data_IF_196932009433
#
_entry.id   IF_196932009433
#
_cell.length_a   1.000
_cell.length_b   1.000
_cell.length_c   1.000
_cell.angle_alpha   90.00
_cell.angle_beta   90.00
_cell.angle_gamma   90.00
#
_symmetry.space_group_name_H-M   'P 1'
#
loop_
_entity.id
_entity.type
_entity.pdbx_description
1 polymer ?
#
# COMPACT_ATOMS: atom_id res chain seq x y z
N UNK A 1 9.94 32.36 -9.04
CA UNK A 1 9.72 32.23 -7.87
C UNK A 1 8.75 33.28 -7.27
N UNK A 2 7.29 32.90 -6.40
CA UNK A 2 5.93 33.20 -6.31
C UNK A 2 6.18 33.37 -4.43
N UNK A 3 5.69 33.99 -3.41
CA UNK A 3 5.08 33.52 -2.25
C UNK A 3 3.75 33.73 -2.62
N UNK A 4 3.68 32.00 -1.65
CA UNK A 4 1.80 31.65 -1.99
C UNK A 4 1.01 31.48 -0.50
N UNK A 5 1.86 31.87 0.89
CA UNK A 5 1.71 31.83 2.20
C UNK A 5 1.56 33.40 2.13
N UNK A 6 0.18 33.42 3.57
CA UNK A 6 0.27 34.96 3.99
C UNK A 6 1.04 34.76 4.89
N UNK A 7 2.17 35.93 4.91
CA UNK A 7 2.75 36.22 5.82
C UNK A 7 2.61 36.71 7.24
N UNK A 8 1.12 37.46 7.14
CA UNK A 8 0.23 37.78 8.21
C UNK A 8 -0.15 36.72 9.55
N UNK A 9 -0.49 35.55 8.17
CA UNK A 9 -0.24 33.95 9.33
C UNK A 9 0.77 33.42 9.64
N UNK A 10 1.99 33.84 9.27
CA UNK A 10 3.77 33.25 9.05
C UNK A 10 3.72 32.19 8.70
N UNK A 11 2.83 32.39 7.80
CA UNK A 11 3.16 31.37 6.51
C UNK A 11 3.83 32.15 5.02
N UNK A 12 5.25 31.53 4.87
CA UNK A 12 6.05 31.91 3.93
C UNK A 12 6.26 31.20 3.01
N UNK A 13 4.99 30.21 2.96
CA UNK A 13 5.08 29.22 1.62
C UNK A 13 5.66 29.83 0.19
N UNK A 14 6.27 29.06 -0.42
CA UNK A 14 7.10 29.49 -1.71
C UNK A 14 7.48 28.76 -3.04
N UNK A 15 6.84 29.04 -4.03
CA UNK A 15 6.32 27.94 -5.35
C UNK A 15 7.62 28.55 -6.29
N UNK A 16 8.44 27.84 -6.71
CA UNK A 16 9.48 27.85 -7.28
C UNK A 16 9.03 26.86 -8.92
N UNK A 17 8.90 28.12 -9.64
CA UNK A 17 8.50 27.58 -11.31
C UNK A 17 9.66 27.44 -12.00
N UNK A 18 9.35 26.19 -13.20
CA UNK A 18 10.51 26.30 -13.60
C UNK A 18 12.05 25.85 -13.26
N UNK A 19 12.00 25.13 -12.31
CA UNK A 19 13.68 25.20 -11.55
C UNK A 19 14.46 24.32 -12.62
N UNK A 20 15.80 24.80 -12.29
CA UNK A 20 16.84 23.86 -13.12
C UNK A 20 18.13 23.87 -11.89
N UNK A 21 18.96 22.80 -12.52
CA UNK A 21 20.11 22.90 -11.51
C UNK A 21 21.07 24.01 -10.86
N UNK A 22 21.12 24.75 -11.51
CA UNK A 22 21.74 26.36 -11.65
C UNK A 22 20.84 27.05 -10.18
N UNK A 23 19.96 26.62 -10.31
CA UNK A 23 18.83 27.04 -8.90
C UNK A 23 19.42 26.27 -7.74
N UNK A 24 20.65 24.87 -7.57
CA UNK A 24 20.70 24.67 -6.63
C UNK A 24 21.83 25.79 -5.40
N UNK A 25 21.15 26.51 -4.60
CA UNK A 25 21.61 26.77 -3.67
C UNK A 25 21.16 27.04 -2.10
N UNK A 26 21.81 27.87 -1.45
CA UNK A 26 21.12 28.33 -0.29
C UNK A 26 20.65 29.73 0.04
N UNK A 27 19.09 29.28 -0.05
CA UNK A 27 18.25 30.57 0.20
C UNK A 27 18.14 31.11 1.83
N UNK A 28 18.24 32.12 1.77
CA UNK A 28 17.61 33.01 2.49
C UNK A 28 15.98 33.86 3.06
N UNK A 29 15.58 33.09 4.17
CA UNK A 29 14.37 34.38 3.89
C UNK A 29 14.25 35.70 4.46
N UNK A 30 14.25 36.54 3.06
CA UNK A 30 13.99 38.12 3.40
C UNK A 30 12.85 38.93 3.67
N UNK A 31 12.34 39.66 4.59
CA UNK A 31 11.35 40.40 4.94
C UNK A 31 12.19 41.82 4.80
N UNK A 32 11.37 42.51 3.84
CA UNK A 32 11.96 44.16 3.67
C UNK A 32 10.52 44.55 3.43
N UNK A 33 9.97 45.74 4.44
CA UNK A 33 8.86 46.27 4.57
C UNK A 33 9.74 48.21 4.73
N UNK A 34 9.78 49.06 3.76
CA UNK A 34 9.71 50.45 3.90
C UNK A 34 11.19 49.95 4.30
N UNK A 35 11.10 50.48 5.48
CA UNK A 35 12.95 50.99 6.18
C UNK A 35 13.50 49.43 7.12
N UNK A 36 12.30 48.77 7.24
CA UNK A 36 12.75 47.23 7.95
C UNK A 36 13.22 46.64 7.10
N UNK A 37 14.19 45.74 7.29
CA UNK A 37 14.96 44.72 6.69
C UNK A 37 15.74 43.81 7.11
N UNK A 38 15.02 42.79 7.18
CA UNK A 38 15.53 41.82 8.10
C UNK A 38 15.87 40.05 7.05
N UNK A 39 16.86 39.44 7.68
CA UNK A 39 16.98 38.16 6.42
C UNK A 39 17.94 37.07 8.15
N UNK A 40 16.97 35.95 7.94
CA UNK A 40 16.96 34.86 8.42
C UNK A 40 17.94 33.75 8.01
N UNK A 41 19.74 34.65 8.51
CA UNK A 41 20.74 34.27 7.98
C UNK A 41 21.07 32.95 8.99
N UNK A 42 20.78 32.97 10.04
CA UNK A 42 20.40 31.54 10.64
C UNK A 42 19.98 30.21 10.32
N UNK A 43 19.20 30.65 10.13
CA UNK A 43 17.81 29.46 9.33
C UNK A 43 18.05 29.67 7.82
N UNK A 44 19.09 29.28 7.15
CA UNK A 44 18.98 29.20 6.13
C UNK A 44 18.76 27.65 4.99
N UNK A 45 17.82 27.76 3.92
CA UNK A 45 17.23 26.84 3.18
C UNK A 45 18.20 26.47 2.28
N UNK A 46 18.72 25.09 2.42
CA UNK A 46 19.63 24.54 1.52
C UNK A 46 18.76 23.69 0.20
N UNK A 47 18.73 24.12 -1.03
CA UNK A 47 17.75 23.44 -1.86
C UNK A 47 18.94 22.75 -2.88
N UNK A 48 18.52 21.76 -3.52
CA UNK A 48 18.88 20.27 -4.42
C UNK A 48 18.38 20.23 -5.13
N UNK A 49 18.77 21.05 -6.55
CA UNK A 49 17.77 20.07 -7.87
C UNK A 49 18.47 19.26 -8.71
N UNK A 50 18.07 18.41 -8.89
CA UNK A 50 18.32 17.48 -9.69
C UNK A 50 17.82 17.51 -10.70
N UNK A 51 18.58 17.28 -12.12
CA UNK A 51 17.64 17.17 -13.34
C UNK A 51 17.59 15.59 -13.97
N UNK A 52 16.86 14.78 -12.76
CA UNK A 52 16.48 13.64 -13.05
C UNK A 52 15.27 13.72 -11.89
N UNK A 53 14.71 12.43 -12.85
CA UNK A 53 12.81 11.96 -12.44
C UNK A 53 13.08 11.51 -11.19
N UNK A 54 12.12 11.36 -9.94
CA UNK A 54 11.93 10.41 -8.47
C UNK A 54 11.59 9.08 -9.15
N UNK A 55 12.45 8.57 -8.34
CA UNK A 55 12.34 6.72 -8.57
C UNK A 55 10.49 6.80 -7.83
N UNK A 56 9.51 5.91 -8.87
CA UNK A 56 8.72 5.60 -7.90
C UNK A 56 9.01 4.77 -6.85
N UNK A 57 8.20 4.66 -5.85
CA UNK A 57 8.13 3.40 -4.62
C UNK A 57 7.30 2.41 -5.03
N UNK A 58 7.23 1.30 -4.42
CA UNK A 58 6.63 -0.14 -4.70
C UNK A 58 6.09 -0.73 -3.29
N UNK A 59 4.92 -0.57 -2.93
CA UNK A 59 4.69 -1.00 -1.91
C UNK A 59 3.69 -2.15 -2.03
N UNK A 60 3.80 -3.27 -0.60
CA UNK A 60 2.56 -4.32 -0.76
C UNK A 60 2.22 -4.75 0.58
N UNK A 61 0.74 -4.11 0.32
CA UNK A 61 0.10 -4.24 1.95
C UNK A 61 -0.67 -5.68 1.95
N UNK A 62 -0.21 -6.43 2.90
CA UNK A 62 -1.42 -7.77 2.89
C UNK A 62 -0.30 -9.17 3.07
N UNK A 63 -0.75 -10.27 3.28
CA UNK A 63 -0.12 -11.56 3.23
C UNK A 63 0.31 -11.94 1.82
N UNK A 64 1.31 -12.15 1.49
CA UNK A 64 1.47 -12.81 -0.11
C UNK A 64 1.42 -13.99 0.01
N UNK A 65 0.14 -14.99 0.03
CA UNK A 65 -0.16 -16.04 0.22
C UNK A 65 -1.16 -16.43 -0.71
N UNK A 66 -1.45 -17.36 -1.85
CA UNK A 66 -2.66 -17.53 -2.12
C UNK A 66 -3.90 -17.39 -1.93
N UNK A 67 -5.11 -16.78 -2.48
CA UNK A 67 -6.59 -16.61 -2.37
C UNK A 67 -6.57 -15.75 -0.98
N UNK A 68 -5.35 -14.61 -0.81
CA UNK A 68 -5.50 -13.46 0.15
C UNK A 68 -5.13 -12.20 -1.46
N UNK A 69 -6.06 -11.36 -1.01
CA UNK A 69 -6.40 -10.34 -1.12
C UNK A 69 -5.14 -9.04 -0.65
N UNK A 70 -4.01 -8.51 -1.54
CA UNK A 70 -3.49 -7.66 -1.03
C UNK A 70 -3.53 -6.47 -1.67
N UNK A 71 -2.99 -5.24 -0.92
CA UNK A 71 -2.99 -3.99 -2.14
C UNK A 71 -1.87 -3.65 -2.06
N UNK A 72 -1.62 -3.36 -3.81
CA UNK A 72 -0.37 -3.04 -4.08
C UNK A 72 0.19 -1.77 -4.45
N UNK A 73 0.53 -0.77 -3.88
CA UNK A 73 1.04 0.64 -4.14
C UNK A 73 1.86 1.41 -4.73
N UNK A 74 1.66 2.13 -5.86
CA UNK A 74 2.77 2.81 -6.33
C UNK A 74 2.81 4.02 -6.20
N UNK A 75 3.67 4.91 -5.23
CA UNK A 75 4.25 6.67 -5.03
C UNK A 75 4.83 6.79 -5.37
N UNK A 76 5.25 8.30 -5.90
CA UNK A 76 6.27 9.02 -6.30
C UNK A 76 6.02 10.48 -5.57
N UNK A 77 7.36 11.03 -5.30
CA UNK A 77 7.30 12.42 -4.78
C UNK A 77 6.52 13.40 -6.18
N UNK A 78 5.84 14.69 -4.92
CA UNK A 78 5.39 15.31 -6.21
C UNK A 78 5.53 16.73 -5.63
N UNK A 79 7.09 17.04 -6.09
CA UNK A 79 7.29 18.56 -5.98
C UNK A 79 7.20 19.80 -6.43
N UNK A 80 5.82 19.55 -7.49
CA UNK A 80 5.17 20.86 -7.79
C UNK A 80 3.83 20.10 -7.53
N UNK A 81 2.98 20.77 -6.91
CA UNK A 81 1.44 20.55 -6.39
C UNK A 81 1.03 21.04 -7.70
N UNK A 82 1.14 21.98 -8.99
CA UNK A 82 0.24 22.35 -10.28
C UNK A 82 0.60 21.37 -11.19
N UNK A 83 1.53 20.73 -11.15
CA UNK A 83 2.22 19.77 -12.17
C UNK A 83 2.68 18.15 -11.76
N UNK A 84 1.44 17.36 -10.86
CA UNK A 84 2.00 16.31 -10.06
C UNK A 84 2.51 15.10 -11.58
N UNK A 85 3.48 14.03 -10.95
CA UNK A 85 4.00 13.27 -11.69
C UNK A 85 2.67 12.17 -12.10
N UNK A 86 2.63 11.90 -13.67
CA UNK A 86 1.59 10.75 -14.25
C UNK A 86 2.12 9.59 -14.00
N UNK A 87 1.49 8.32 -12.88
CA UNK A 87 1.74 7.58 -12.12
C UNK A 87 1.36 5.93 -13.57
N UNK A 88 1.90 5.22 -13.86
CA UNK A 88 1.51 4.01 -14.15
C UNK A 88 2.29 2.91 -14.19
N UNK A 89 1.83 1.55 -14.45
CA UNK A 89 2.52 0.13 -13.72
C UNK A 89 2.18 -1.11 -15.09
N UNK A 90 2.49 -2.00 -14.95
CA UNK A 90 2.12 -3.42 -15.64
C UNK A 90 0.80 -3.81 -15.16
N UNK A 91 0.04 -3.56 -14.30
CA UNK A 91 -1.03 -4.14 -14.05
C UNK A 91 -1.92 -3.90 -15.18
N UNK A 92 -3.01 -4.39 -15.31
CA UNK A 92 -4.22 -4.12 -16.21
C UNK A 92 -5.18 -3.26 -16.18
N UNK A 93 -5.18 -3.07 -14.70
CA UNK A 93 -5.93 -1.55 -14.50
C UNK A 93 -5.74 -0.85 -14.45
N UNK A 94 -6.16 0.39 -15.00
CA UNK A 94 -6.11 1.35 -14.59
C UNK A 94 -6.50 2.14 -12.87
N UNK A 95 -5.55 2.11 -11.61
CA UNK A 95 -5.88 2.68 -10.88
C UNK A 95 -6.29 4.33 -10.59
N UNK A 96 -7.23 4.33 -9.60
CA UNK A 96 -7.60 5.56 -8.98
C UNK A 96 -5.83 6.50 -8.66
N UNK A 97 -5.71 7.55 -9.38
CA UNK A 97 -4.78 8.70 -8.72
C UNK A 97 -5.24 9.38 -8.25
N UNK A 98 -4.30 9.64 -6.80
CA UNK A 98 -4.62 10.11 -5.75
C UNK A 98 -3.00 11.18 -5.60
N UNK A 99 -3.52 12.35 -4.57
CA UNK A 99 -2.17 13.05 -3.72
C UNK A 99 -2.63 12.12 -2.26
N UNK A 100 -1.29 11.85 -1.74
CA UNK A 100 -0.84 11.69 0.04
C UNK A 100 0.19 12.48 0.20
N UNK A 101 -0.51 13.77 1.63
CA UNK A 101 0.06 14.55 2.49
C UNK A 101 1.41 13.72 2.83
N UNK A 102 2.08 13.93 3.07
CA UNK A 102 3.22 13.08 3.93
C UNK A 102 3.36 14.37 5.73
N UNK A 103 3.47 13.18 6.20
CA UNK A 103 3.83 14.30 7.93
C UNK A 103 4.91 15.79 8.00
N UNK A 104 5.59 15.31 7.15
CA UNK A 104 7.35 16.08 6.64
C UNK A 104 6.66 17.14 5.64
N UNK A 105 5.31 17.43 5.31
CA UNK A 105 4.77 18.51 4.63
C UNK A 105 5.35 18.33 2.83
N UNK A 106 5.68 17.45 2.72
CA UNK A 106 6.19 16.85 0.92
C UNK A 106 4.95 16.13 0.97
N UNK A 107 4.54 16.13 -0.50
CA UNK A 107 3.09 15.38 -0.93
C UNK A 107 3.95 14.42 -1.60
N UNK A 108 2.78 12.96 -1.99
CA UNK A 108 3.04 11.77 -2.84
C UNK A 108 2.17 11.92 -3.73
N UNK A 109 2.46 11.56 -5.23
CA UNK A 109 1.06 11.05 -6.36
C UNK A 109 1.31 9.58 -5.60
N UNK A 110 -0.33 9.18 -5.33
CA UNK A 110 -0.05 7.45 -5.64
C UNK A 110 -1.18 7.07 -6.32
N UNK A 111 -1.00 5.69 -6.63
CA UNK A 111 -1.94 4.93 -7.47
C UNK A 111 -1.73 3.62 -6.54
N UNK A 112 -3.17 2.72 -6.45
CA UNK A 112 -3.66 1.63 -5.72
C UNK A 112 -4.33 0.47 -6.23
N UNK A 113 -4.51 -0.76 -5.68
CA UNK A 113 -5.13 -1.60 -6.32
C UNK A 113 -4.98 -2.52 -5.42
N UNK A 114 -5.96 -3.64 -5.57
CA UNK A 114 -6.63 -4.47 -4.98
C UNK A 114 -6.25 -6.06 -5.66
N UNK A 115 -5.77 -7.07 -5.61
CA UNK A 115 -5.45 -8.08 -5.78
C UNK A 115 -5.17 -9.44 -5.27
N UNK A 116 -6.38 -10.36 -6.12
CA UNK A 116 -6.33 -11.26 -5.15
C UNK A 116 -5.11 -12.70 -5.84
N UNK A 117 -4.57 -12.83 -5.23
CA UNK A 117 -3.25 -13.65 -5.30
C UNK A 117 -3.79 -15.40 -5.65
N UNK A 118 -3.37 -15.66 -6.99
CA UNK A 118 -3.12 -16.75 -7.40
C UNK A 118 -1.74 -17.34 -7.35
N UNK A 119 -1.52 -18.69 -7.74
CA UNK A 119 -0.21 -19.50 -8.26
C UNK A 119 0.52 -18.55 -9.73
N UNK A 120 -0.53 -17.88 -10.22
CA UNK A 120 0.30 -17.38 -11.70
C UNK A 120 0.43 -15.88 -11.55
N UNK A 121 0.56 -15.29 -10.20
CA UNK A 121 1.42 -14.49 -9.92
C UNK A 121 2.64 -14.76 -9.19
N UNK A 122 3.13 -15.56 -8.70
CA UNK A 122 4.30 -15.61 -8.20
C UNK A 122 5.59 -15.53 -9.92
N UNK A 123 6.08 -14.36 -9.42
CA UNK A 123 7.52 -14.12 -10.34
C UNK A 123 6.83 -13.19 -10.90
N UNK A 124 5.79 -12.87 -11.02
CA UNK A 124 4.92 -11.29 -11.80
C UNK A 124 5.88 -10.34 -12.17
N UNK A 125 6.52 -9.95 -12.72
CA UNK A 125 6.97 -7.89 -12.54
C UNK A 125 6.13 -7.05 -12.38
N UNK A 126 6.31 -6.47 -11.32
CA UNK A 126 5.36 -5.55 -11.95
C UNK A 126 6.30 -3.89 -12.09
N UNK A 127 6.44 -3.52 -13.44
CA UNK A 127 7.16 -2.11 -13.56
C UNK A 127 5.91 -1.24 -13.09
N UNK A 128 6.17 0.23 -12.28
CA UNK A 128 5.48 1.12 -12.33
C UNK A 128 7.02 2.67 -12.88
N UNK A 129 5.95 3.16 -13.50
CA UNK A 129 6.74 4.75 -13.84
C UNK A 129 6.04 5.72 -13.39
N UNK A 130 7.32 6.32 -13.18
CA UNK A 130 6.77 8.29 -12.93
C UNK A 130 6.80 8.94 -14.08
N UNK A 131 6.09 9.49 -14.64
CA UNK A 131 6.42 10.59 -15.39
C UNK A 131 6.06 11.95 -14.97
N UNK A 132 7.00 12.43 -15.11
CA UNK A 132 7.02 14.29 -14.19
C UNK A 132 7.15 15.17 -15.07
N UNK A 133 6.11 15.98 -15.47
CA UNK A 133 6.16 17.32 -16.60
C UNK A 133 7.71 18.06 -16.51
N UNK A 134 8.12 18.18 -17.68
CA UNK A 134 8.92 19.16 -17.16
C UNK A 134 8.81 20.29 -18.51
N UNK A 135 10.05 21.64 -18.64
CA UNK A 135 9.44 22.53 -20.01
C UNK A 135 10.53 21.48 -20.88
N UNK A 136 9.26 21.79 -22.33
CA UNK A 136 9.53 20.98 -22.78
C UNK A 136 9.43 19.48 -23.10
N UNK A 137 9.30 18.61 -22.24
CA UNK A 137 8.61 17.43 -22.40
C UNK A 137 8.64 16.38 -21.15
N UNK A 138 8.84 15.21 -20.90
CA UNK A 138 8.65 14.89 -19.48
C UNK A 138 10.14 14.01 -19.16
N UNK A 139 10.14 13.87 -17.87
CA UNK A 139 11.68 13.17 -17.43
C UNK A 139 10.58 12.00 -17.02
N UNK A 140 11.08 10.54 -16.92
CA UNK A 140 10.80 9.49 -16.81
C UNK A 140 11.85 8.58 -15.72
N UNK A 141 11.01 7.94 -14.62
CA UNK A 141 11.80 6.96 -13.72
C UNK A 141 10.73 6.02 -13.33
N UNK A 142 11.85 4.93 -13.25
CA UNK A 142 10.83 3.43 -13.09
C UNK A 142 11.19 2.54 -12.11
N UNK A 143 10.49 1.66 -11.28
CA UNK A 143 10.98 0.66 -10.49
C UNK A 143 10.32 -0.25 -10.64
N UNK A 144 10.77 -1.61 -10.55
CA UNK A 144 10.08 -3.20 -10.76
C UNK A 144 10.02 -3.75 -9.79
N UNK A 145 9.35 -4.65 -9.31
CA UNK A 145 9.36 -5.37 -8.00
C UNK A 145 8.64 -6.90 -8.31
N UNK A 146 9.06 -7.71 -8.14
CA UNK A 146 8.61 -9.14 -8.35
C UNK A 146 7.68 -10.06 -7.50
N UNK A 147 6.63 -10.01 -7.40
CA UNK A 147 5.97 -10.87 -6.47
C UNK A 147 5.90 -12.18 -6.21
N UNK A 148 6.20 -12.89 -4.92
CA UNK A 148 6.21 -14.11 -4.35
C UNK A 148 5.75 -14.36 -3.58
N UNK A 149 5.14 -15.35 -4.35
CA UNK A 149 3.65 -15.68 -3.47
C UNK A 149 3.64 -16.84 -2.59
N UNK A 150 3.45 -16.96 -1.73
CA UNK A 150 3.24 -18.29 -1.21
C UNK A 150 2.50 -19.46 -1.68
N UNK A 151 2.73 -20.85 -2.08
CA UNK A 151 1.75 -21.95 -2.14
C UNK A 151 1.58 -22.32 -0.74
N UNK A 152 -0.15 -22.22 -0.70
CA UNK A 152 -0.69 -23.48 0.16
C UNK A 152 -0.38 -24.66 -0.07
N UNK A 153 0.05 -25.48 0.98
CA UNK A 153 0.35 -27.08 0.60
C UNK A 153 -0.59 -27.79 1.36
N UNK A 154 -2.25 -27.78 0.65
CA UNK A 154 -2.95 -28.76 0.89
C UNK A 154 -2.49 -30.30 1.42
N UNK A 155 -1.90 -30.55 1.95
CA UNK A 155 -1.95 -32.22 2.10
C UNK A 155 -3.09 -32.48 2.92
N UNK A 156 -3.61 -33.12 2.25
CA UNK A 156 -4.65 -33.92 2.67
C UNK A 156 -4.14 -34.96 3.28
N UNK A 157 -3.98 -34.93 4.56
CA UNK A 157 -3.90 -36.43 5.69
C UNK A 157 -4.60 -37.70 5.32
N UNK A 158 -4.68 -38.25 4.65
CA UNK A 158 -5.10 -39.90 3.61
C UNK A 158 -5.31 -40.66 5.11
N UNK A 159 -5.97 -40.24 6.04
CA UNK A 159 -6.37 -41.31 7.11
C UNK A 159 -6.59 -42.74 6.43
N UNK A 160 -5.23 -43.39 6.78
CA UNK A 160 -5.80 -45.44 6.64
C UNK A 160 -6.12 -45.47 7.27
N UNK A 161 -7.64 -45.66 7.67
CA UNK A 161 -8.54 -46.62 8.33
C UNK A 161 -8.16 -47.81 7.80
N UNK A 162 -7.14 -48.53 8.52
CA UNK A 162 -7.36 -50.07 8.89
C UNK A 162 -8.23 -50.48 9.54
N UNK A 163 -9.34 -50.98 8.44
CA UNK A 163 -9.91 -52.00 9.09
C UNK A 163 -9.76 -53.16 9.84
N UNK A 164 -10.26 -52.95 10.80
CA UNK A 164 -9.79 -54.05 11.60
C UNK A 164 -11.20 -54.85 11.47
N UNK A 165 -11.14 -56.57 10.96
CA UNK A 165 -12.58 -57.47 10.71
C UNK A 165 -11.59 -57.89 12.32
N UNK A 166 -12.90 -58.23 13.10
CA UNK A 166 -13.18 -58.96 14.14
C UNK A 166 -14.28 -59.90 14.22
N UNK A 167 -13.35 -61.30 13.84
CA UNK A 167 -14.37 -62.40 14.07
C UNK A 167 -14.39 -62.96 15.04
N UNK A 168 -16.20 -62.88 15.88
CA UNK A 168 -16.54 -63.98 16.82
C UNK A 168 -15.76 -65.42 16.52
N UNK A 169 -16.18 -66.11 17.97
CA UNK A 169 -17.16 -66.58 18.20
C UNK A 169 -17.33 -66.95 20.11
N UNK A 170 -18.32 -67.50 20.71
CA UNK A 170 -19.63 -68.03 20.71
C UNK A 170 -20.04 -67.96 22.02
N UNK A 171 -21.63 -67.77 22.28
CA UNK A 171 -22.77 -67.77 23.28
C UNK A 171 -22.54 -68.19 24.44
N UNK A 172 -23.57 -67.79 25.93
CA UNK A 172 -23.80 -68.28 26.57
C UNK A 172 -24.52 -67.84 27.35
N UNK A 173 -26.34 -68.04 27.46
CA UNK A 173 -27.27 -67.30 28.02
C UNK A 173 -27.68 -67.89 29.52
N UNK A 174 -27.87 -67.67 30.53
CA UNK A 174 -29.60 -67.15 30.83
C UNK A 174 -30.29 -66.35 31.59
N UNK A 175 -30.80 -65.56 31.23
CA UNK A 175 -32.61 -65.45 32.10
C UNK A 175 -32.87 -64.12 33.49
N UNK A 176 -33.59 -63.27 32.55
CA UNK A 176 -35.19 -63.12 33.72
C UNK A 176 -34.49 -62.05 34.53
N UNK A 177 -35.87 -60.79 34.86
CA UNK A 177 -36.51 -60.55 35.62
C UNK A 177 -36.53 -58.74 35.19
N UNK A 178 -37.43 -57.73 35.27
CA UNK A 178 -38.37 -57.81 35.41
C UNK A 178 -39.03 -56.36 34.94
N UNK A 179 -39.93 -55.89 33.98
CA UNK A 179 -40.38 -55.03 33.67
C UNK A 179 -41.57 -54.07 34.76
N UNK A 180 -41.61 -53.27 35.04
CA UNK A 180 -42.80 -52.24 34.17
C UNK A 180 -42.47 -51.07 34.59
N UNK A 181 -43.55 -50.53 33.05
CA UNK A 181 -43.85 -48.77 33.01
C UNK A 181 -45.06 -48.48 33.78
N UNK A 182 -45.78 -47.42 33.54
CA UNK A 182 -45.52 -46.17 32.89
C UNK A 182 -45.42 -44.80 32.60
N UNK A 183 -45.91 -44.12 31.86
CA UNK A 183 -46.08 -42.49 31.86
C UNK A 183 -46.54 -41.45 32.73
N UNK A 184 -46.95 -40.69 32.72
CA UNK A 184 -46.79 -39.48 31.15
C UNK A 184 -46.68 -37.94 31.61
N UNK A 185 -46.35 -37.33 30.35
CA UNK A 185 -46.28 -35.69 30.24
C UNK A 185 -46.37 -34.84 30.88
N UNK A 186 -45.53 -33.60 30.74
CA UNK A 186 -45.82 -32.19 30.83
C UNK A 186 -44.78 -31.65 29.62
N UNK A 187 -45.23 -30.73 28.83
CA UNK A 187 -46.21 -29.67 28.29
C UNK A 187 -45.73 -28.53 28.65
N UNK A 188 -45.81 -27.73 27.25
CA UNK A 188 -45.77 -26.07 26.89
C UNK A 188 -44.94 -25.08 28.04
N UNK A 189 -44.51 -23.79 27.14
CA UNK A 189 -44.56 -22.22 27.05
C UNK A 189 -43.09 -21.88 27.58
N UNK A 190 -42.49 -20.75 26.72
CA UNK A 190 -43.23 -20.02 26.20
C UNK A 190 -42.06 -19.21 25.19
#
# INVERSE_FOLDING_TARGET
MTLTGDLRQRNCTTLFTEIHTSHSDKYYLRIENQGFKSTATCDPLQIHVRDSAWRPSVQISGSLREQQTVVISCSALTPCPDAPPVLSWSLQQTPAHSLLPNPDGTVNSIIQQSLLLSEEHHGLELLCSALYPVRGGYKEAKTTMTLTVDHSTHLQARRRTTGQTARGPPGTSPSMRDNPRPDPLQRIGT
#
